data_IF_812940654040
#
_entry.id   IF_812940654040
#
_cell.length_a   1.000
_cell.length_b   1.000
_cell.length_c   1.000
_cell.angle_alpha   90.00
_cell.angle_beta   90.00
_cell.angle_gamma   90.00
#
_symmetry.space_group_name_H-M   'P 1'
#
loop_
_entity.id
_entity.type
_entity.pdbx_description
1 polymer ?
#
# COMPACT_ATOMS: atom_id res chain seq x y z
N UNK A 1 1.19 16.81 1.25
CA UNK A 1 2.26 16.17 1.83
C UNK A 1 3.28 14.74 0.88
N UNK A 2 3.72 14.82 0.47
CA UNK A 2 4.81 13.96 -0.33
C UNK A 2 5.38 12.79 -0.39
N UNK A 3 4.25 11.72 -0.74
CA UNK A 3 4.71 10.42 -0.28
C UNK A 3 5.87 10.21 -1.04
N UNK A 4 6.89 9.09 -0.46
CA UNK A 4 8.53 8.79 -1.05
C UNK A 4 8.07 7.40 -1.60
N UNK A 5 8.49 7.06 -2.81
CA UNK A 5 8.58 5.45 -3.02
C UNK A 5 9.95 5.51 -2.77
N UNK A 6 9.75 4.15 -2.01
CA UNK A 6 11.30 3.53 -1.45
C UNK A 6 12.09 2.85 -2.86
N UNK A 7 13.64 2.80 -3.13
CA UNK A 7 13.75 2.16 -4.00
C UNK A 7 14.30 0.86 -3.35
N UNK A 8 14.01 -0.21 -4.34
CA UNK A 8 15.07 -1.46 -4.05
C UNK A 8 15.61 -1.88 -5.14
N UNK A 9 16.56 -2.86 -4.80
CA UNK A 9 17.66 -3.38 -5.79
C UNK A 9 17.12 -4.65 -6.18
N UNK A 10 16.68 -5.50 -5.64
CA UNK A 10 16.06 -7.04 -5.82
C UNK A 10 14.77 -6.27 -6.60
N UNK A 11 14.39 -7.10 -7.37
CA UNK A 11 12.99 -7.25 -7.49
C UNK A 11 11.85 -8.27 -6.53
N UNK A 12 10.97 -8.15 -6.30
CA UNK A 12 9.73 -8.71 -5.53
C UNK A 12 9.06 -9.82 -6.44
N UNK A 13 8.83 -10.61 -6.00
CA UNK A 13 8.00 -11.80 -5.85
C UNK A 13 5.83 -11.64 -5.38
N UNK A 14 5.57 -10.87 -5.72
CA UNK A 14 4.50 -10.65 -5.32
C UNK A 14 3.88 -11.43 -4.01
N UNK A 15 3.49 -12.68 -4.72
CA UNK A 15 3.25 -13.81 -3.87
C UNK A 15 4.11 -14.71 -2.89
N UNK A 16 5.07 -14.25 -3.20
CA UNK A 16 6.45 -15.01 -2.30
C UNK A 16 6.99 -13.79 -1.19
N UNK A 17 7.06 -12.80 -1.32
CA UNK A 17 7.47 -11.70 -1.03
C UNK A 17 6.14 -10.53 0.05
N UNK A 18 5.08 -11.31 0.21
CA UNK A 18 4.40 -10.34 0.53
C UNK A 18 4.76 -10.28 2.21
N UNK A 19 5.52 -10.79 3.21
CA UNK A 19 5.58 -11.35 4.18
C UNK A 19 7.24 -10.28 4.58
N UNK A 20 7.76 -10.00 2.94
CA UNK A 20 9.14 -9.47 3.17
C UNK A 20 9.23 -8.05 4.02
N UNK A 21 10.17 -7.95 4.97
CA UNK A 21 10.50 -7.33 5.95
C UNK A 21 10.97 -5.92 5.01
N UNK A 22 11.20 -5.67 4.01
CA UNK A 22 11.49 -4.43 3.13
C UNK A 22 10.39 -4.17 2.96
N UNK A 23 9.53 -4.25 3.43
CA UNK A 23 7.66 -3.79 2.77
C UNK A 23 7.79 -2.31 4.84
N UNK A 24 8.30 -3.08 5.68
CA UNK A 24 8.28 -2.56 6.77
C UNK A 24 8.72 -1.14 6.64
N UNK A 25 10.08 -1.06 5.95
CA UNK A 25 10.88 -0.04 5.82
C UNK A 25 10.16 1.11 4.86
N UNK A 26 9.23 0.64 3.88
CA UNK A 26 8.58 1.90 2.98
C UNK A 26 7.72 2.45 3.60
N UNK A 27 7.10 3.80 2.89
CA UNK A 27 6.44 4.64 3.90
C UNK A 27 4.74 4.20 3.53
N UNK A 28 3.87 4.73 4.86
CA UNK A 28 2.94 3.98 4.88
C UNK A 28 1.70 4.89 4.69
N UNK A 29 1.31 4.83 2.96
CA UNK A 29 0.48 5.50 2.66
C UNK A 29 -0.87 5.03 3.45
N UNK A 30 -2.02 6.27 3.39
CA UNK A 30 -3.36 5.89 3.45
C UNK A 30 -4.28 6.42 2.53
N UNK A 31 -5.09 5.69 2.38
CA UNK A 31 -6.37 5.86 1.27
C UNK A 31 -7.55 6.42 1.73
N UNK A 32 -7.52 7.61 2.30
CA UNK A 32 -9.11 8.29 3.02
C UNK A 32 -10.06 7.34 2.69
N UNK A 33 -11.29 7.86 2.88
CA UNK A 33 -12.46 8.19 2.37
C UNK A 33 -12.90 8.67 1.03
N UNK A 34 -13.69 8.23 0.13
CA UNK A 34 -13.98 8.58 -1.13
C UNK A 34 -14.93 9.56 -1.14
N UNK A 35 -15.32 10.58 -1.48
CA UNK A 35 -15.81 11.89 -1.10
C UNK A 35 -17.33 11.44 -1.77
N UNK A 36 -17.48 10.19 -2.57
CA UNK A 36 -18.86 9.66 -3.29
C UNK A 36 -19.97 8.52 -2.37
N UNK A 37 -18.73 8.19 -1.60
CA UNK A 37 -19.65 7.30 -0.65
C UNK A 37 -20.63 8.23 0.19
N UNK A 38 -21.93 7.46 0.17
CA UNK A 38 -23.02 7.80 0.60
C UNK A 38 -22.92 8.09 1.98
N UNK A 39 -23.23 8.99 3.17
CA UNK A 39 -23.52 9.32 4.90
C UNK A 39 -22.95 8.51 5.94
N UNK A 40 -23.90 7.10 5.08
CA UNK A 40 -23.90 5.92 5.95
C UNK A 40 -23.00 4.69 5.34
N UNK A 41 -21.58 4.72 4.45
CA UNK A 41 -20.91 3.92 3.63
C UNK A 41 -20.22 3.23 5.24
N UNK A 42 -19.47 2.53 5.63
CA UNK A 42 -18.71 2.01 7.01
C UNK A 42 -17.57 1.99 5.66
N UNK A 43 -17.23 2.85 5.89
CA UNK A 43 -15.38 3.01 4.79
C UNK A 43 -14.43 1.82 5.13
N UNK A 44 -14.43 1.27 4.30
CA UNK A 44 -12.63 0.38 4.65
C UNK A 44 -11.67 0.97 4.76
N UNK A 45 -10.67 0.96 6.12
CA UNK A 45 -9.54 1.64 5.81
C UNK A 45 -8.49 1.06 4.88
N UNK A 46 -8.27 1.86 4.50
CA UNK A 46 -7.05 1.06 3.41
C UNK A 46 -5.89 1.83 3.61
N UNK A 47 -4.41 0.76 3.84
CA UNK A 47 -3.25 1.17 4.33
C UNK A 47 -2.77 0.71 2.96
N UNK A 48 -1.71 1.74 2.14
CA UNK A 48 -0.59 0.83 1.04
C UNK A 48 0.59 1.62 1.44
N UNK A 49 1.67 0.55 1.00
CA UNK A 49 2.58 0.77 0.61
C UNK A 49 3.20 0.68 -0.62
N UNK A 50 4.77 1.24 -1.17
CA UNK A 50 5.44 1.61 -2.52
C UNK A 50 6.59 0.99 -2.70
N UNK A 51 7.10 0.53 -3.26
CA UNK A 51 8.28 -0.34 -3.82
C UNK A 51 8.56 -0.06 -5.25
N UNK A 52 9.61 0.28 -5.52
CA UNK A 52 10.16 0.81 -6.96
C UNK A 52 11.46 -0.26 -7.12
N UNK A 53 11.84 -0.65 -8.17
CA UNK A 53 12.52 -1.33 -8.56
C UNK A 53 13.60 -0.53 -10.05
N UNK A 54 14.50 -1.02 -10.71
CA UNK A 54 14.65 -0.19 -12.33
C UNK A 54 13.75 -0.65 -13.35
N UNK A 55 13.11 -1.64 -13.10
CA UNK A 55 11.96 -1.84 -14.05
C UNK A 55 10.59 -2.11 -13.52
N UNK A 56 9.92 -2.19 -11.99
CA UNK A 56 8.70 -2.70 -11.70
C UNK A 56 8.44 -1.62 -10.76
N UNK A 57 7.24 -1.36 -10.16
CA UNK A 57 6.40 -0.82 -9.52
C UNK A 57 5.66 -2.00 -8.34
N UNK A 58 5.95 -1.91 -7.19
CA UNK A 58 5.23 -3.02 -6.13
C UNK A 58 4.53 -2.04 -5.51
N UNK A 59 3.26 -3.06 -5.37
CA UNK A 59 2.46 -2.26 -4.53
C UNK A 59 1.87 -2.89 -3.67
N UNK A 60 1.65 -2.81 -2.30
CA UNK A 60 0.87 -3.77 -1.06
C UNK A 60 -0.08 -2.94 -0.85
N UNK A 61 -0.95 -3.71 -0.49
CA UNK A 61 -2.84 -2.89 0.56
C UNK A 61 -2.83 -3.80 1.32
N UNK A 62 -3.17 -3.50 2.37
CA UNK A 62 -3.54 -4.15 3.64
C UNK A 62 -4.94 -2.62 3.86
N UNK A 63 -6.35 -3.53 3.44
CA UNK A 63 -7.89 -3.48 4.06
C UNK A 63 -8.37 -4.17 4.89
N UNK A 64 -8.66 -3.11 5.88
CA UNK A 64 -9.28 -3.40 7.05
C UNK A 64 -10.94 -3.34 7.05
N UNK A 65 -11.92 -3.96 6.81
CA UNK A 65 -12.87 -3.49 6.38
C UNK A 65 -13.53 -3.90 7.66
N UNK A 66 -14.24 -3.36 8.42
CA UNK A 66 -15.30 -3.09 9.65
C UNK A 66 -16.43 -3.77 9.04
N UNK A 67 -16.98 -5.24 8.77
CA UNK A 67 -18.40 -5.44 8.70
C UNK A 67 -19.28 -5.23 9.93
#
# INVERSE_FOLDING_TARGET
MNYRVKKVEKDFVPDADVDNQTWMAAEVGRIGSWTWHKKNTKIPSVVFRMLWSTENLYLSFHVKEDW
#
